data_IF_276999037733
#
_entry.id   IF_276999037733
#
_cell.length_a   1.000
_cell.length_b   1.000
_cell.length_c   1.000
_cell.angle_alpha   90.00
_cell.angle_beta   90.00
_cell.angle_gamma   90.00
#
_symmetry.space_group_name_H-M   'P 1'
#
loop_
_entity.id
_entity.type
_entity.pdbx_description
1 polymer ?
2 non-polymer ?
3 water ?
#
# COMPACT_ATOMS: atom_id res chain seq x y z
N UNK A 1 6.50 0.63 -18.54
CA UNK A 1 5.38 1.41 -18.02
C UNK A 1 5.86 2.70 -17.38
N UNK A 2 5.26 3.81 -17.75
CA UNK A 2 5.66 5.10 -17.20
C UNK A 2 4.46 5.98 -16.99
N UNK A 3 4.60 6.93 -16.07
CA UNK A 3 3.60 7.94 -15.83
C UNK A 3 4.26 9.30 -15.79
N UNK A 4 3.46 10.35 -15.90
CA UNK A 4 3.95 11.70 -15.61
C UNK A 4 2.84 12.52 -14.98
N UNK A 5 3.24 13.64 -14.39
CA UNK A 5 2.31 14.55 -13.75
C UNK A 5 2.42 15.90 -14.44
N UNK A 6 1.30 16.41 -14.94
CA UNK A 6 1.28 17.69 -15.65
C UNK A 6 2.31 17.71 -16.77
N UNK A 7 2.37 16.62 -17.54
CA UNK A 7 3.26 16.54 -18.69
C UNK A 7 4.74 16.58 -18.37
N UNK A 8 5.09 16.31 -17.11
CA UNK A 8 6.48 16.34 -16.67
C UNK A 8 7.29 15.12 -17.08
N UNK A 9 8.41 14.90 -16.40
CA UNK A 9 9.28 13.77 -16.71
C UNK A 9 8.63 12.44 -16.32
N UNK A 10 9.08 11.37 -16.98
CA UNK A 10 8.52 10.04 -16.78
C UNK A 10 8.83 9.46 -15.41
N UNK A 11 7.89 8.69 -14.88
CA UNK A 11 8.00 8.03 -13.57
C UNK A 11 7.80 6.53 -13.71
N UNK A 12 8.70 5.74 -13.12
CA UNK A 12 8.64 4.29 -13.23
C UNK A 12 8.06 3.59 -12.00
N UNK A 13 8.19 4.26 -10.85
CA UNK A 13 7.68 3.79 -9.57
C UNK A 13 7.96 4.85 -8.50
N UNK A 14 7.43 4.66 -7.30
CA UNK A 14 7.77 5.51 -6.19
C UNK A 14 6.71 6.56 -5.89
N UNK A 15 7.06 7.54 -5.06
CA UNK A 15 6.12 8.54 -4.59
C UNK A 15 6.31 9.86 -5.34
N UNK A 16 5.20 10.40 -5.84
CA UNK A 16 5.22 11.65 -6.60
C UNK A 16 4.15 12.59 -6.08
N UNK A 17 4.52 13.85 -5.95
CA UNK A 17 3.58 14.90 -5.58
C UNK A 17 2.71 15.28 -6.78
N UNK A 18 1.41 15.44 -6.52
CA UNK A 18 0.46 15.89 -7.53
C UNK A 18 -0.25 17.12 -6.99
N UNK A 19 0.00 18.28 -7.59
CA UNK A 19 -0.50 19.53 -7.04
C UNK A 19 -1.85 19.89 -7.66
N UNK A 20 -2.83 20.21 -6.81
CA UNK A 20 -4.18 20.52 -7.29
C UNK A 20 -4.72 21.83 -6.74
N UNK A 21 -5.59 22.45 -7.52
CA UNK A 21 -6.26 23.65 -7.05
C UNK A 21 -7.65 23.30 -6.55
N UNK A 22 -7.98 23.81 -5.37
CA UNK A 22 -9.27 23.51 -4.77
C UNK A 22 -10.06 24.81 -4.62
N UNK A 23 -11.38 24.69 -4.69
CA UNK A 23 -12.30 25.81 -4.41
C UNK A 23 -11.89 26.45 -3.09
N UNK A 24 -11.45 27.71 -3.14
CA UNK A 24 -10.80 28.32 -1.96
C UNK A 24 -11.74 28.73 -0.83
N UNK A 25 -13.03 28.89 -1.12
CA UNK A 25 -14.03 29.25 -0.11
C UNK A 25 -15.26 28.36 -0.34
N UNK A 26 -15.65 27.61 0.68
CA UNK A 26 -16.78 26.71 0.55
C UNK A 26 -17.77 26.86 1.70
N UNK A 27 -18.97 26.33 1.52
CA UNK A 27 -19.99 26.36 2.55
C UNK A 27 -20.03 24.97 3.22
N UNK A 28 -20.60 24.88 4.44
CA UNK A 28 -20.69 23.62 5.18
C UNK A 28 -21.18 22.40 4.40
N UNK A 29 -22.17 22.54 3.53
CA UNK A 29 -22.67 21.39 2.79
C UNK A 29 -21.91 21.04 1.52
N UNK A 30 -20.88 21.81 1.20
CA UNK A 30 -20.17 21.66 -0.06
C UNK A 30 -19.13 20.54 -0.11
N UNK A 31 -19.09 19.81 -1.22
CA UNK A 31 -18.04 18.82 -1.41
C UNK A 31 -17.02 19.25 -2.47
N UNK A 32 -15.75 19.03 -2.18
CA UNK A 32 -14.68 19.39 -3.11
C UNK A 32 -14.41 18.26 -4.09
N UNK A 33 -14.34 18.60 -5.37
CA UNK A 33 -14.02 17.60 -6.39
C UNK A 33 -12.58 17.76 -6.80
N UNK A 34 -11.82 16.67 -6.75
CA UNK A 34 -10.44 16.69 -7.22
C UNK A 34 -10.32 15.80 -8.45
N UNK A 35 -10.24 16.42 -9.62
CA UNK A 35 -10.16 15.67 -10.85
C UNK A 35 -8.70 15.36 -11.18
N UNK A 36 -8.27 14.15 -10.85
CA UNK A 36 -6.86 13.81 -11.06
C UNK A 36 -6.56 13.41 -12.50
N UNK A 37 -7.61 13.19 -13.30
CA UNK A 37 -7.41 12.91 -14.73
C UNK A 37 -6.76 14.11 -15.42
N UNK A 38 -6.87 15.29 -14.80
CA UNK A 38 -6.27 16.49 -15.36
C UNK A 38 -4.78 16.58 -15.07
N UNK A 39 -4.25 15.64 -14.28
CA UNK A 39 -2.86 15.75 -13.82
C UNK A 39 -1.98 14.53 -14.10
N UNK A 40 -2.55 13.34 -13.94
CA UNK A 40 -1.75 12.12 -14.04
C UNK A 40 -2.10 11.33 -15.28
N UNK A 41 -1.07 10.94 -16.05
CA UNK A 41 -1.25 10.11 -17.22
C UNK A 41 -0.22 8.99 -17.19
N UNK A 42 -0.58 7.84 -17.74
CA UNK A 42 0.33 6.70 -17.82
C UNK A 42 0.27 6.07 -19.20
N UNK A 43 1.31 5.35 -19.56
CA UNK A 43 1.35 4.71 -20.89
C UNK A 43 2.19 3.45 -20.88
N UNK A 44 2.01 2.65 -21.92
CA UNK A 44 2.80 1.44 -22.14
C UNK A 44 4.03 1.83 -22.96
N UNK A 45 5.21 1.41 -22.53
CA UNK A 45 6.43 1.90 -23.17
C UNK A 45 6.78 1.14 -24.45
N UNK A 46 5.98 0.12 -24.77
CA UNK A 46 6.20 -0.66 -26.00
C UNK A 46 5.16 -0.31 -27.05
N UNK A 47 3.93 -0.10 -26.63
CA UNK A 47 2.85 0.20 -27.55
C UNK A 47 2.32 -1.04 -28.26
N UNK A 48 1.26 -0.87 -29.02
CA UNK A 48 0.69 -1.96 -29.80
C UNK A 48 0.09 -3.10 -29.01
N UNK A 49 -0.11 -2.89 -27.70
CA UNK A 49 -0.72 -3.89 -26.83
C UNK A 49 0.02 -5.21 -26.81
N UNK A 50 1.35 -5.15 -26.94
CA UNK A 50 2.15 -6.36 -26.84
C UNK A 50 2.23 -6.85 -25.40
N UNK A 51 2.77 -6.02 -24.53
CA UNK A 51 2.91 -6.37 -23.11
C UNK A 51 2.01 -5.48 -22.27
N UNK A 52 0.70 -5.69 -22.37
CA UNK A 52 -0.28 -4.82 -21.73
C UNK A 52 -0.11 -4.75 -20.23
N UNK A 53 -0.22 -3.54 -19.69
CA UNK A 53 -0.11 -3.31 -18.27
C UNK A 53 -1.48 -3.23 -17.61
N UNK A 54 -1.60 -3.86 -16.44
CA UNK A 54 -2.81 -3.81 -15.66
C UNK A 54 -2.61 -2.90 -14.46
N UNK A 55 -3.47 -1.90 -14.32
CA UNK A 55 -3.33 -0.90 -13.27
C UNK A 55 -4.56 -0.82 -12.37
N UNK A 56 -4.35 -0.76 -11.05
CA UNK A 56 -5.46 -0.50 -10.12
C UNK A 56 -5.00 0.32 -8.93
N UNK A 57 -5.96 0.89 -8.19
CA UNK A 57 -5.62 1.59 -6.96
C UNK A 57 -5.75 0.63 -5.81
N UNK A 58 -5.04 0.91 -4.73
CA UNK A 58 -4.81 -0.12 -3.71
C UNK A 58 -5.49 0.19 -2.37
N UNK A 59 -6.09 -0.88 -1.81
CA UNK A 59 -6.63 -0.90 -0.47
C UNK A 59 -5.70 -0.14 0.50
N UNK A 60 -6.30 0.73 1.31
CA UNK A 60 -5.54 1.52 2.28
C UNK A 60 -5.31 2.96 1.87
N UNK A 61 -5.40 3.25 0.57
CA UNK A 61 -5.35 4.65 0.08
C UNK A 61 -6.31 5.51 0.90
N UNK A 62 -5.84 6.65 1.40
CA UNK A 62 -6.60 7.42 2.38
C UNK A 62 -6.33 8.93 2.33
N UNK A 63 -7.08 9.67 3.09
CA UNK A 63 -6.86 11.09 3.26
C UNK A 63 -5.66 11.17 4.21
N UNK A 64 -5.05 12.33 4.28
CA UNK A 64 -3.90 12.53 5.10
C UNK A 64 -4.14 13.41 6.28
N UNK A 65 -3.42 13.17 7.35
CA UNK A 65 -3.51 14.00 8.54
C UNK A 65 -4.87 14.31 9.11
N UNK A 66 -5.22 15.59 9.18
CA UNK A 66 -6.50 15.98 9.76
C UNK A 66 -7.63 15.77 8.89
N UNK A 67 -7.37 15.37 7.66
CA UNK A 67 -8.46 15.22 6.75
C UNK A 67 -9.08 13.87 6.88
N UNK A 68 -8.58 13.07 7.79
CA UNK A 68 -9.12 11.72 8.00
C UNK A 68 -10.50 11.75 8.62
N UNK A 69 -10.87 12.87 9.13
CA UNK A 69 -12.22 13.00 9.66
C UNK A 69 -13.19 13.40 8.54
N UNK A 70 -12.65 13.71 7.38
CA UNK A 70 -13.45 14.05 6.22
C UNK A 70 -14.01 12.75 5.63
N UNK A 71 -15.14 12.86 4.94
CA UNK A 71 -15.74 11.72 4.26
C UNK A 71 -15.50 11.82 2.77
N UNK A 72 -15.28 10.69 2.10
CA UNK A 72 -15.05 10.78 0.68
C UNK A 72 -15.54 9.65 -0.20
N UNK A 73 -15.38 9.89 -1.50
CA UNK A 73 -15.67 8.90 -2.52
C UNK A 73 -14.54 9.00 -3.53
N UNK A 74 -14.22 7.89 -4.18
CA UNK A 74 -13.20 7.90 -5.19
C UNK A 74 -13.77 7.26 -6.44
N UNK A 75 -13.70 7.98 -7.55
CA UNK A 75 -14.10 7.44 -8.84
C UNK A 75 -12.89 6.88 -9.54
N UNK A 76 -12.96 5.62 -9.97
CA UNK A 76 -11.89 5.02 -10.75
C UNK A 76 -12.45 4.13 -11.84
N UNK A 77 -12.20 4.50 -13.09
CA UNK A 77 -12.51 3.63 -14.23
C UNK A 77 -13.92 3.03 -14.16
N UNK A 78 -14.92 3.92 -14.13
CA UNK A 78 -16.35 3.58 -14.21
C UNK A 78 -16.92 2.92 -12.95
N UNK A 79 -16.18 2.97 -11.84
CA UNK A 79 -16.73 2.51 -10.56
C UNK A 79 -16.43 3.53 -9.48
N UNK A 80 -17.42 3.79 -8.61
CA UNK A 80 -17.21 4.71 -7.51
C UNK A 80 -17.05 3.96 -6.20
N UNK A 81 -16.03 4.33 -5.43
CA UNK A 81 -15.67 3.65 -4.19
C UNK A 81 -15.76 4.57 -3.00
N UNK A 82 -16.16 4.03 -1.84
CA UNK A 82 -15.97 4.81 -0.62
C UNK A 82 -14.49 5.08 -0.43
N UNK A 83 -14.19 6.27 0.06
CA UNK A 83 -12.82 6.65 0.34
C UNK A 83 -12.75 7.03 1.81
N UNK A 84 -11.75 6.51 2.54
CA UNK A 84 -10.58 5.71 2.13
C UNK A 84 -10.93 4.34 1.55
N UNK A 85 -10.07 3.83 0.68
CA UNK A 85 -10.33 2.56 0.01
C UNK A 85 -10.19 1.37 0.96
N UNK A 86 -11.25 0.58 1.06
CA UNK A 86 -11.21 -0.66 1.86
C UNK A 86 -10.93 -1.87 0.99
N UNK A 87 -10.78 -1.60 -0.30
CA UNK A 87 -10.61 -2.61 -1.31
C UNK A 87 -9.61 -2.16 -2.36
N UNK A 88 -9.04 -3.09 -3.10
CA UNK A 88 -8.40 -2.74 -4.35
C UNK A 88 -9.50 -2.40 -5.33
N UNK A 89 -9.24 -1.49 -6.27
CA UNK A 89 -10.22 -1.16 -7.29
C UNK A 89 -10.14 -2.11 -8.47
N UNK A 90 -11.07 -1.89 -9.41
CA UNK A 90 -11.03 -2.61 -10.67
C UNK A 90 -9.76 -2.29 -11.44
N UNK A 91 -9.46 -3.12 -12.43
CA UNK A 91 -8.25 -3.01 -13.20
C UNK A 91 -8.47 -2.21 -14.48
N UNK A 92 -7.57 -1.29 -14.74
CA UNK A 92 -7.52 -0.56 -16.01
C UNK A 92 -6.39 -1.08 -16.87
N UNK A 93 -6.68 -1.39 -18.13
CA UNK A 93 -5.66 -1.86 -19.07
C UNK A 93 -4.93 -0.71 -19.75
N UNK A 94 -3.61 -0.75 -19.72
CA UNK A 94 -2.78 0.24 -20.39
C UNK A 94 -1.91 -0.45 -21.44
N UNK A 95 -2.21 -0.16 -22.71
CA UNK A 95 -1.58 -0.88 -23.80
C UNK A 95 -0.93 -0.03 -24.89
N UNK A 96 -1.23 1.26 -24.92
CA UNK A 96 -0.69 2.12 -25.98
C UNK A 96 0.47 3.00 -25.51
N UNK A 97 1.20 3.54 -26.49
CA UNK A 97 2.23 4.53 -26.23
C UNK A 97 1.61 5.89 -25.89
N UNK A 98 0.38 6.08 -26.32
CA UNK A 98 -0.30 7.35 -26.07
C UNK A 98 -0.61 7.51 -24.58
N UNK A 99 -0.19 8.64 -23.97
CA UNK A 99 -0.48 8.82 -22.55
C UNK A 99 -1.96 8.74 -22.26
N UNK A 100 -2.35 7.94 -21.27
CA UNK A 100 -3.74 7.89 -20.90
C UNK A 100 -3.95 8.58 -19.56
N UNK A 101 -4.72 9.67 -19.56
CA UNK A 101 -5.08 10.29 -18.28
C UNK A 101 -5.80 9.30 -17.38
N UNK A 102 -5.37 9.22 -16.13
CA UNK A 102 -6.01 8.29 -15.19
C UNK A 102 -7.46 8.68 -14.98
N UNK A 103 -8.38 7.73 -15.19
CA UNK A 103 -9.81 8.00 -14.97
C UNK A 103 -10.14 8.04 -13.49
N UNK A 104 -9.72 9.12 -12.84
CA UNK A 104 -9.66 9.16 -11.38
C UNK A 104 -10.15 10.49 -10.83
N UNK A 105 -11.14 10.44 -9.97
CA UNK A 105 -11.67 11.63 -9.30
C UNK A 105 -11.87 11.35 -7.83
N UNK A 106 -11.55 12.35 -7.01
CA UNK A 106 -11.71 12.24 -5.57
C UNK A 106 -12.75 13.25 -5.11
N UNK A 107 -13.70 12.79 -4.30
CA UNK A 107 -14.77 13.63 -3.80
C UNK A 107 -14.60 13.79 -2.30
N UNK A 108 -14.51 15.03 -1.84
CA UNK A 108 -14.22 15.32 -0.45
C UNK A 108 -15.33 16.13 0.19
N UNK A 109 -15.88 15.63 1.29
CA UNK A 109 -16.86 16.37 2.07
C UNK A 109 -16.26 16.73 3.42
N UNK A 110 -15.91 18.01 3.60
CA UNK A 110 -15.31 18.52 4.83
C UNK A 110 -16.35 18.81 5.91
N UNK A 116 -12.15 28.05 10.85
CA UNK A 116 -12.79 27.73 9.59
C UNK A 116 -11.81 27.31 8.52
N UNK A 117 -10.66 26.79 8.95
CA UNK A 117 -9.65 26.33 8.00
C UNK A 117 -9.95 24.89 7.57
N UNK A 118 -10.22 24.70 6.29
CA UNK A 118 -10.52 23.39 5.76
C UNK A 118 -9.27 22.66 5.30
N UNK A 119 -8.49 23.37 4.47
CA UNK A 119 -7.23 22.87 3.93
C UNK A 119 -6.19 24.00 3.87
N UNK A 120 -4.95 23.70 4.25
CA UNK A 120 -3.83 24.64 4.16
C UNK A 120 -3.08 24.49 2.84
N UNK A 121 -2.63 25.60 2.26
CA UNK A 121 -1.77 25.51 1.08
C UNK A 121 -0.55 24.64 1.37
N UNK A 122 -0.21 23.73 0.46
CA UNK A 122 0.97 22.90 0.62
C UNK A 122 0.70 21.61 1.39
N UNK A 123 -0.52 21.45 1.90
CA UNK A 123 -0.87 20.30 2.74
C UNK A 123 -1.16 19.07 1.90
N UNK A 124 -0.72 17.90 2.37
CA UNK A 124 -1.10 16.65 1.71
C UNK A 124 -2.55 16.35 2.04
N UNK A 125 -3.40 16.19 1.03
CA UNK A 125 -4.79 15.91 1.35
C UNK A 125 -5.13 14.44 1.21
N UNK A 126 -4.35 13.70 0.42
CA UNK A 126 -4.60 12.27 0.26
C UNK A 126 -3.37 11.56 -0.28
N UNK A 127 -3.26 10.28 0.03
CA UNK A 127 -2.23 9.42 -0.49
C UNK A 127 -2.87 8.26 -1.22
N UNK A 128 -2.73 8.26 -2.54
CA UNK A 128 -3.36 7.25 -3.37
C UNK A 128 -2.32 6.30 -3.95
N UNK A 129 -2.40 5.05 -3.50
CA UNK A 129 -1.48 4.01 -3.91
C UNK A 129 -2.00 3.32 -5.17
N UNK A 130 -1.12 3.19 -6.15
CA UNK A 130 -1.41 2.55 -7.43
C UNK A 130 -0.46 1.38 -7.68
N UNK A 131 -1.02 0.30 -8.19
CA UNK A 131 -0.28 -0.92 -8.45
C UNK A 131 -0.27 -1.21 -9.94
N UNK A 132 0.91 -1.58 -10.45
CA UNK A 132 1.07 -1.93 -11.85
C UNK A 132 1.66 -3.33 -11.97
N UNK A 133 1.07 -4.16 -12.82
CA UNK A 133 1.72 -5.42 -13.19
C UNK A 133 1.42 -5.68 -14.66
N UNK A 134 2.43 -6.17 -15.38
CA UNK A 134 2.29 -6.45 -16.81
C UNK A 134 1.74 -7.84 -17.05
N UNK A 135 1.57 -8.18 -18.32
CA UNK A 135 0.98 -9.45 -18.72
C UNK A 135 2.05 -10.53 -18.99
N UNK A 136 3.26 -10.12 -19.37
CA UNK A 136 4.33 -11.06 -19.71
C UNK A 136 5.35 -11.28 -18.59
N UNK A 137 5.90 -12.50 -18.53
CA UNK A 137 6.92 -12.82 -17.56
C UNK A 137 6.46 -12.71 -16.13
N UNK A 138 7.32 -12.15 -15.28
CA UNK A 138 7.02 -11.96 -13.86
C UNK A 138 5.94 -10.90 -13.66
N UNK A 139 5.75 -10.07 -14.69
CA UNK A 139 4.77 -9.01 -14.64
C UNK A 139 5.45 -7.69 -14.33
N UNK A 140 6.69 -7.77 -13.84
CA UNK A 140 7.46 -6.59 -13.47
C UNK A 140 6.63 -5.61 -12.61
N UNK A 141 6.11 -6.10 -11.46
CA UNK A 141 5.18 -5.29 -10.65
C UNK A 141 5.86 -4.05 -10.10
N UNK A 142 5.10 -2.94 -10.06
CA UNK A 142 5.60 -1.66 -9.58
C UNK A 142 4.56 -1.00 -8.69
N UNK A 143 5.00 -0.28 -7.67
CA UNK A 143 4.15 0.51 -6.80
C UNK A 143 4.35 1.99 -7.02
N UNK A 144 3.26 2.73 -7.16
CA UNK A 144 3.25 4.18 -7.22
C UNK A 144 2.44 4.74 -6.06
N UNK A 145 2.87 5.86 -5.48
CA UNK A 145 1.99 6.56 -4.56
C UNK A 145 1.84 7.98 -5.04
N UNK A 146 0.59 8.39 -5.21
CA UNK A 146 0.32 9.77 -5.60
C UNK A 146 -0.04 10.57 -4.35
N UNK A 147 0.87 11.44 -3.94
CA UNK A 147 0.61 12.35 -2.84
C UNK A 147 -0.09 13.58 -3.39
N UNK A 148 -1.39 13.68 -3.12
CA UNK A 148 -2.20 14.78 -3.64
C UNK A 148 -2.03 15.97 -2.72
N UNK A 149 -1.57 17.08 -3.27
CA UNK A 149 -1.20 18.24 -2.47
C UNK A 149 -2.02 19.44 -2.91
N UNK A 150 -2.59 20.14 -1.94
CA UNK A 150 -3.36 21.33 -2.28
C UNK A 150 -2.44 22.51 -2.57
N UNK A 151 -2.63 23.12 -3.73
CA UNK A 151 -1.86 24.32 -4.04
C UNK A 151 -2.25 25.46 -3.13
N UNK A 152 -3.51 25.47 -2.70
CA UNK A 152 -4.05 26.64 -2.02
C UNK A 152 -4.74 26.35 -0.70
N UNK A 153 -4.97 27.39 0.09
CA UNK A 153 -5.74 27.23 1.31
C UNK A 153 -7.22 27.24 0.96
N UNK A 154 -8.03 26.56 1.77
CA UNK A 154 -9.46 26.48 1.61
C UNK A 154 -10.12 26.81 2.94
N UNK A 155 -11.04 27.75 2.93
CA UNK A 155 -11.73 28.18 4.12
C UNK A 155 -13.22 27.99 3.98
N UNK A 156 -13.89 27.98 5.11
CA UNK A 156 -15.32 27.77 5.15
C UNK A 156 -15.76 28.70 6.22
N UNK A 157 -16.05 29.94 5.86
CA UNK A 157 -16.36 30.90 6.93
C UNK A 157 -17.69 30.84 7.72
N UNK B 1 -7.12 -1.49 18.12
CA UNK B 1 -6.23 -2.46 17.50
C UNK B 1 -4.78 -2.03 17.63
N UNK B 2 -3.91 -2.94 18.06
CA UNK B 2 -2.50 -2.61 18.25
C UNK B 2 -1.61 -3.78 17.88
N UNK B 3 -0.37 -3.47 17.52
CA UNK B 3 0.64 -4.48 17.26
C UNK B 3 1.90 -4.14 18.03
N UNK B 4 2.78 -5.12 18.19
CA UNK B 4 4.12 -4.84 18.66
C UNK B 4 5.15 -5.76 18.00
N UNK B 5 6.41 -5.38 18.13
CA UNK B 5 7.51 -6.16 17.58
C UNK B 5 8.41 -6.59 18.72
N UNK B 6 8.63 -7.90 18.83
CA UNK B 6 9.49 -8.45 19.88
C UNK B 6 9.10 -7.90 21.26
N UNK B 7 7.80 -7.88 21.52
CA UNK B 7 7.29 -7.45 22.82
C UNK B 7 7.51 -5.98 23.15
N UNK B 8 7.80 -5.16 22.14
CA UNK B 8 8.05 -3.74 22.37
C UNK B 8 6.76 -2.96 22.60
N UNK B 9 6.86 -1.64 22.48
CA UNK B 9 5.71 -0.77 22.70
C UNK B 9 4.67 -0.92 21.60
N UNK B 10 3.42 -0.59 21.91
CA UNK B 10 2.31 -0.78 20.99
C UNK B 10 2.42 0.11 19.75
N UNK B 11 1.94 -0.41 18.63
CA UNK B 11 1.97 0.28 17.35
C UNK B 11 0.56 0.37 16.80
N UNK B 12 0.13 1.58 16.42
CA UNK B 12 -1.23 1.80 15.94
C UNK B 12 -1.31 1.90 14.42
N UNK B 13 -0.20 2.28 13.80
CA UNK B 13 -0.10 2.39 12.35
C UNK B 13 1.32 2.75 11.97
N UNK B 14 1.60 2.76 10.67
CA UNK B 14 2.87 3.27 10.19
C UNK B 14 3.89 2.21 9.89
N UNK B 15 5.13 2.66 9.71
CA UNK B 15 6.22 1.79 9.29
C UNK B 15 7.12 1.42 10.46
N UNK B 16 7.38 0.12 10.61
CA UNK B 16 8.21 -0.38 11.70
C UNK B 16 9.27 -1.33 11.17
N UNK B 17 10.51 -1.18 11.64
CA UNK B 17 11.55 -2.14 11.28
C UNK B 17 11.35 -3.42 12.10
N UNK B 18 11.47 -4.56 11.44
CA UNK B 18 11.40 -5.86 12.10
C UNK B 18 12.70 -6.61 11.81
N UNK B 19 13.52 -6.80 12.84
CA UNK B 19 14.85 -7.39 12.69
C UNK B 19 14.81 -8.90 12.90
N UNK B 20 15.42 -9.63 11.99
CA UNK B 20 15.43 -11.09 12.06
C UNK B 20 16.85 -11.65 12.01
N UNK B 21 17.03 -12.81 12.64
CA UNK B 21 18.30 -13.51 12.53
C UNK B 21 18.13 -14.70 11.59
N UNK B 22 19.01 -14.81 10.61
CA UNK B 22 18.88 -15.85 9.60
C UNK B 22 20.12 -16.75 9.50
N UNK B 23 19.92 -17.99 9.06
CA UNK B 23 21.02 -18.91 8.71
C UNK B 23 22.00 -18.17 7.82
N UNK B 24 23.25 -17.98 8.30
CA UNK B 24 24.15 -17.08 7.57
C UNK B 24 24.72 -17.69 6.29
N UNK B 25 24.58 -19.01 6.13
CA UNK B 25 25.08 -19.65 4.92
C UNK B 25 24.02 -20.59 4.36
N UNK B 26 23.68 -20.43 3.09
CA UNK B 26 22.72 -21.32 2.47
C UNK B 26 23.29 -21.88 1.18
N UNK B 27 22.73 -22.99 0.72
CA UNK B 27 23.21 -23.63 -0.49
C UNK B 27 22.30 -23.29 -1.66
N UNK B 28 22.82 -23.39 -2.89
CA UNK B 28 21.99 -23.23 -4.08
C UNK B 28 20.73 -24.09 -4.01
N UNK B 29 19.58 -23.53 -4.37
CA UNK B 29 18.33 -24.26 -4.37
C UNK B 29 17.68 -24.44 -3.02
N UNK B 30 18.34 -23.98 -1.97
CA UNK B 30 17.79 -24.09 -0.61
C UNK B 30 16.82 -22.94 -0.43
N UNK B 31 15.72 -23.16 0.29
CA UNK B 31 14.86 -22.03 0.55
C UNK B 31 15.09 -21.50 1.95
N UNK B 32 15.24 -20.19 2.03
CA UNK B 32 15.47 -19.49 3.28
C UNK B 32 14.11 -19.15 3.86
N UNK B 33 13.91 -19.47 5.13
CA UNK B 33 12.64 -19.15 5.77
C UNK B 33 12.79 -17.95 6.69
N UNK B 34 11.90 -16.97 6.55
CA UNK B 34 11.86 -15.86 7.49
C UNK B 34 10.54 -15.96 8.25
N UNK B 35 10.61 -16.45 9.49
CA UNK B 35 9.43 -16.65 10.31
C UNK B 35 9.09 -15.40 11.12
N UNK B 36 8.13 -14.63 10.62
CA UNK B 36 7.78 -13.38 11.26
C UNK B 36 6.80 -13.58 12.40
N UNK B 37 6.25 -14.79 12.52
CA UNK B 37 5.36 -15.08 13.64
C UNK B 37 6.12 -14.99 14.96
N UNK B 38 7.45 -15.11 14.90
CA UNK B 38 8.25 -15.04 16.10
C UNK B 38 8.52 -13.59 16.52
N UNK B 39 8.07 -12.63 15.72
CA UNK B 39 8.43 -11.24 15.94
C UNK B 39 7.25 -10.29 16.06
N UNK B 40 6.23 -10.50 15.25
CA UNK B 40 5.12 -9.54 15.22
C UNK B 40 3.83 -10.12 15.79
N UNK B 41 3.20 -9.38 16.68
CA UNK B 41 1.92 -9.80 17.26
C UNK B 41 0.92 -8.67 17.25
N UNK B 42 -0.36 -9.01 17.09
CA UNK B 42 -1.41 -7.99 17.12
C UNK B 42 -2.60 -8.41 17.97
N UNK B 43 -3.37 -7.43 18.46
CA UNK B 43 -4.53 -7.74 19.28
C UNK B 43 -5.63 -6.71 19.15
N UNK B 44 -6.83 -7.12 19.55
CA UNK B 44 -8.05 -6.31 19.64
C UNK B 44 -8.14 -5.69 21.05
N UNK B 45 -8.42 -4.40 21.13
CA UNK B 45 -8.36 -3.69 22.41
C UNK B 45 -9.63 -3.85 23.26
N UNK B 46 -10.64 -4.50 22.71
CA UNK B 46 -11.91 -4.71 23.42
C UNK B 46 -12.03 -6.10 24.03
N UNK B 47 -11.59 -7.11 23.30
CA UNK B 47 -11.71 -8.48 23.74
C UNK B 47 -13.12 -9.01 23.53
N UNK B 48 -13.32 -10.30 23.77
CA UNK B 48 -14.64 -10.90 23.65
C UNK B 48 -15.20 -10.89 22.25
N UNK B 49 -14.33 -10.61 21.28
CA UNK B 49 -14.70 -10.53 19.87
C UNK B 49 -15.74 -9.46 19.62
N UNK B 50 -15.72 -8.44 20.46
CA UNK B 50 -16.49 -7.24 20.22
C UNK B 50 -15.74 -6.38 19.22
N UNK B 51 -16.43 -5.90 18.19
CA UNK B 51 -15.82 -5.08 17.15
C UNK B 51 -14.54 -5.72 16.62
N UNK B 52 -14.69 -6.91 16.04
CA UNK B 52 -13.56 -7.69 15.56
C UNK B 52 -12.82 -6.93 14.46
N UNK B 53 -11.50 -7.04 14.46
CA UNK B 53 -10.64 -6.41 13.46
C UNK B 53 -10.33 -7.38 12.33
N UNK B 54 -10.34 -6.86 11.10
CA UNK B 54 -9.98 -7.64 9.92
C UNK B 54 -8.62 -7.22 9.45
N UNK B 55 -7.72 -8.19 9.34
CA UNK B 55 -6.36 -7.89 8.96
C UNK B 55 -5.98 -8.68 7.72
N UNK B 56 -5.37 -8.03 6.74
CA UNK B 56 -4.80 -8.76 5.61
C UNK B 56 -3.52 -8.12 5.12
N UNK B 57 -2.74 -8.85 4.34
CA UNK B 57 -1.57 -8.26 3.71
C UNK B 57 -1.93 -7.77 2.32
N UNK B 58 -1.19 -6.78 1.84
CA UNK B 58 -1.69 -6.01 0.71
C UNK B 58 -0.89 -6.20 -0.56
N UNK B 59 -1.63 -6.31 -1.66
CA UNK B 59 -1.08 -6.27 -3.01
C UNK B 59 0.04 -5.23 -3.14
N UNK B 60 1.16 -5.63 -3.73
CA UNK B 60 2.29 -4.75 -3.89
C UNK B 60 3.40 -4.96 -2.88
N UNK B 61 3.08 -5.59 -1.74
CA UNK B 61 4.13 -6.00 -0.78
C UNK B 61 5.21 -6.78 -1.53
N UNK B 62 6.48 -6.44 -1.33
CA UNK B 62 7.53 -6.98 -2.21
C UNK B 62 8.88 -7.16 -1.52
N UNK B 63 9.80 -7.83 -2.20
CA UNK B 63 11.18 -7.84 -1.74
C UNK B 63 11.80 -6.46 -1.93
N UNK B 64 12.89 -6.22 -1.20
CA UNK B 64 13.65 -4.98 -1.25
C UNK B 64 15.15 -5.26 -1.37
N UNK B 65 15.89 -4.23 -1.65
CA UNK B 65 17.34 -4.28 -1.67
C UNK B 65 17.99 -5.45 -2.31
N UNK B 66 18.82 -6.15 -1.58
CA UNK B 66 19.52 -7.27 -2.17
C UNK B 66 18.59 -8.38 -2.70
N UNK B 67 17.31 -8.38 -2.31
CA UNK B 67 16.38 -9.36 -2.81
C UNK B 67 15.40 -8.87 -3.88
N UNK B 68 15.53 -7.64 -4.27
CA UNK B 68 14.59 -7.05 -5.21
C UNK B 68 14.14 -7.81 -6.46
N UNK B 69 14.98 -8.61 -7.04
CA UNK B 69 14.62 -9.36 -8.25
C UNK B 69 14.10 -10.75 -7.95
N UNK B 70 14.12 -11.15 -6.67
CA UNK B 70 13.71 -12.50 -6.31
C UNK B 70 12.21 -12.73 -6.42
N UNK B 71 11.85 -13.96 -6.75
CA UNK B 71 10.48 -14.40 -6.68
C UNK B 71 10.47 -15.42 -5.56
N UNK B 72 9.45 -15.35 -4.71
CA UNK B 72 9.39 -16.13 -3.48
C UNK B 72 7.99 -16.55 -3.17
N UNK B 73 7.78 -16.96 -1.91
CA UNK B 73 6.47 -17.31 -1.42
C UNK B 73 6.22 -16.64 -0.07
N UNK B 74 4.96 -16.37 0.22
CA UNK B 74 4.59 -15.80 1.51
C UNK B 74 3.48 -16.66 2.08
N UNK B 75 3.67 -17.15 3.30
CA UNK B 75 2.62 -17.85 4.02
C UNK B 75 1.87 -16.87 4.89
N UNK B 76 0.54 -16.84 4.76
CA UNK B 76 -0.33 -16.03 5.61
C UNK B 76 -1.61 -16.77 5.95
N UNK B 77 -1.82 -17.06 7.23
CA UNK B 77 -3.10 -17.56 7.70
C UNK B 77 -3.69 -18.71 6.87
N UNK B 78 -2.93 -19.80 6.80
CA UNK B 78 -3.35 -21.05 6.16
C UNK B 78 -3.38 -21.02 4.64
N UNK B 79 -2.81 -19.98 4.05
CA UNK B 79 -2.65 -19.93 2.60
C UNK B 79 -1.24 -19.47 2.23
N UNK B 80 -0.66 -20.07 1.20
CA UNK B 80 0.63 -19.62 0.68
C UNK B 80 0.43 -18.85 -0.62
N UNK B 81 1.12 -17.71 -0.74
CA UNK B 81 1.00 -16.81 -1.87
C UNK B 81 2.34 -16.62 -2.59
N UNK B 82 2.30 -16.46 -3.91
CA UNK B 82 3.53 -16.00 -4.57
C UNK B 82 3.93 -14.63 -4.01
N UNK B 83 5.23 -14.42 -3.84
CA UNK B 83 5.75 -13.15 -3.37
C UNK B 83 6.75 -12.63 -4.41
N UNK B 84 6.64 -11.34 -4.81
CA UNK B 84 5.77 -10.27 -4.30
C UNK B 84 4.27 -10.52 -4.51
N UNK B 85 3.47 -9.95 -3.62
CA UNK B 85 2.01 -10.14 -3.67
C UNK B 85 1.41 -9.38 -4.84
N UNK B 86 0.72 -10.10 -5.70
CA UNK B 86 0.00 -9.50 -6.83
C UNK B 86 -1.50 -9.36 -6.53
N UNK B 87 -1.91 -9.83 -5.35
CA UNK B 87 -3.27 -9.74 -4.83
C UNK B 87 -3.19 -9.48 -3.34
N UNK B 88 -4.30 -9.07 -2.73
CA UNK B 88 -4.38 -9.09 -1.26
C UNK B 88 -4.42 -10.53 -0.78
N UNK B 89 -4.02 -10.75 0.47
CA UNK B 89 -4.17 -12.07 1.09
C UNK B 89 -5.58 -12.20 1.69
N UNK B 90 -5.88 -13.39 2.19
CA UNK B 90 -7.10 -13.60 2.95
C UNK B 90 -7.12 -12.75 4.21
N UNK B 91 -8.29 -12.63 4.81
CA UNK B 91 -8.45 -11.84 6.03
C UNK B 91 -8.30 -12.70 7.28
N UNK B 92 -7.50 -12.21 8.22
CA UNK B 92 -7.41 -12.80 9.56
C UNK B 92 -8.21 -11.96 10.55
N UNK B 93 -9.10 -12.60 11.31
CA UNK B 93 -9.87 -11.90 12.32
C UNK B 93 -9.11 -11.85 13.65
N UNK B 94 -9.03 -10.64 14.20
CA UNK B 94 -8.41 -10.41 15.50
C UNK B 94 -9.51 -9.86 16.41
N UNK B 95 -9.89 -10.64 17.41
CA UNK B 95 -11.02 -10.28 18.26
C UNK B 95 -10.80 -10.30 19.75
N UNK B 96 -9.75 -10.95 20.25
CA UNK B 96 -9.52 -10.93 21.69
C UNK B 96 -8.30 -10.07 22.04
N UNK B 97 -8.15 -9.82 23.34
CA UNK B 97 -7.04 -9.03 23.87
C UNK B 97 -5.71 -9.80 23.84
N UNK B 98 -5.79 -11.11 23.75
CA UNK B 98 -4.58 -11.93 23.74
C UNK B 98 -3.79 -11.63 22.46
N UNK B 99 -2.52 -11.21 22.63
CA UNK B 99 -1.70 -10.92 21.45
C UNK B 99 -1.63 -12.13 20.55
N UNK B 100 -1.90 -11.95 19.27
CA UNK B 100 -1.79 -13.04 18.33
C UNK B 100 -0.57 -12.86 17.43
N UNK B 101 0.37 -13.79 17.50
CA UNK B 101 1.49 -13.76 16.55
C UNK B 101 0.94 -13.82 15.13
N UNK B 102 1.42 -12.94 14.25
CA UNK B 102 0.97 -12.96 12.87
C UNK B 102 1.39 -14.28 12.25
N UNK B 103 0.43 -15.02 11.67
CA UNK B 103 0.73 -16.30 11.02
C UNK B 103 1.38 -16.03 9.66
N UNK B 104 2.63 -15.62 9.70
CA UNK B 104 3.30 -15.01 8.56
C UNK B 104 4.72 -15.51 8.38
N UNK B 105 5.02 -16.08 7.22
CA UNK B 105 6.35 -16.55 6.91
C UNK B 105 6.72 -16.17 5.48
N UNK B 106 7.99 -15.79 5.29
CA UNK B 106 8.52 -15.52 3.96
C UNK B 106 9.46 -16.65 3.54
N UNK B 107 9.32 -17.10 2.30
CA UNK B 107 10.22 -18.12 1.75
C UNK B 107 11.01 -17.52 0.58
N UNK B 108 12.33 -17.60 0.70
CA UNK B 108 13.24 -16.99 -0.26
C UNK B 108 14.11 -18.09 -0.88
N UNK B 109 14.07 -18.18 -2.21
CA UNK B 109 14.90 -19.14 -2.93
C UNK B 109 15.96 -18.44 -3.78
N UNK B 116 27.56 -15.90 -3.96
CA UNK B 116 27.91 -14.62 -3.37
C UNK B 116 26.99 -14.22 -2.24
N UNK B 117 26.72 -12.92 -2.13
CA UNK B 117 25.85 -12.40 -1.10
C UNK B 117 24.38 -12.49 -1.50
N UNK B 118 23.61 -13.20 -0.68
CA UNK B 118 22.18 -13.35 -0.92
C UNK B 118 21.43 -12.22 -0.22
N UNK B 119 21.78 -11.99 1.05
CA UNK B 119 21.18 -10.95 1.86
C UNK B 119 22.28 -10.13 2.53
N UNK B 120 22.16 -8.81 2.43
CA UNK B 120 23.13 -7.94 3.06
C UNK B 120 22.69 -7.61 4.48
N UNK B 121 23.63 -7.70 5.42
CA UNK B 121 23.32 -7.35 6.81
C UNK B 121 22.84 -5.92 6.91
N UNK B 122 21.77 -5.71 7.66
CA UNK B 122 21.22 -4.40 7.86
C UNK B 122 20.32 -3.79 6.82
N UNK B 123 20.19 -4.41 5.67
CA UNK B 123 19.33 -3.90 4.63
C UNK B 123 17.88 -4.39 4.71
N UNK B 124 16.97 -3.58 4.23
CA UNK B 124 15.59 -3.95 4.18
C UNK B 124 15.50 -4.95 3.07
N UNK B 125 15.02 -6.16 3.38
CA UNK B 125 14.92 -7.26 2.43
C UNK B 125 13.49 -7.44 1.94
N UNK B 126 12.52 -6.87 2.65
CA UNK B 126 11.13 -6.94 2.22
C UNK B 126 10.32 -5.85 2.89
N UNK B 127 9.31 -5.37 2.18
CA UNK B 127 8.41 -4.36 2.70
C UNK B 127 7.01 -4.93 2.64
N UNK B 128 6.46 -5.26 3.81
CA UNK B 128 5.17 -5.93 3.84
C UNK B 128 4.08 -5.00 4.34
N UNK B 129 3.15 -4.69 3.45
CA UNK B 129 2.05 -3.79 3.80
C UNK B 129 0.91 -4.59 4.42
N UNK B 130 0.46 -4.16 5.59
CA UNK B 130 -0.64 -4.81 6.29
C UNK B 130 -1.79 -3.81 6.46
N UNK B 131 -3.01 -4.26 6.20
CA UNK B 131 -4.20 -3.41 6.29
C UNK B 131 -5.13 -3.89 7.40
N UNK B 132 -5.61 -2.95 8.21
CA UNK B 132 -6.55 -3.24 9.29
C UNK B 132 -7.82 -2.43 9.11
N UNK B 133 -8.97 -3.08 9.26
CA UNK B 133 -10.23 -2.36 9.36
C UNK B 133 -11.14 -3.08 10.38
N UNK B 134 -11.85 -2.30 11.19
CA UNK B 134 -12.72 -2.91 12.21
C UNK B 134 -14.08 -3.21 11.60
N UNK B 135 -14.92 -3.90 12.35
CA UNK B 135 -16.20 -4.37 11.81
C UNK B 135 -17.35 -3.40 12.03
N UNK B 136 -17.26 -2.58 13.06
CA UNK B 136 -18.37 -1.68 13.38
C UNK B 136 -18.10 -0.26 12.87
N UNK B 137 -19.16 0.42 12.48
CA UNK B 137 -19.08 1.79 11.97
C UNK B 137 -18.29 1.89 10.69
N UNK B 138 -17.52 2.96 10.53
CA UNK B 138 -16.71 3.16 9.33
C UNK B 138 -15.51 2.21 9.28
N UNK B 139 -15.15 1.65 10.43
CA UNK B 139 -14.05 0.68 10.47
C UNK B 139 -12.71 1.17 10.97
N UNK B 140 -12.52 2.49 11.02
CA UNK B 140 -11.25 3.08 11.47
C UNK B 140 -10.01 2.41 10.83
N UNK B 141 -9.94 2.41 9.50
CA UNK B 141 -8.87 1.66 8.82
C UNK B 141 -7.49 2.24 9.14
N UNK B 142 -6.51 1.36 9.23
CA UNK B 142 -5.13 1.74 9.48
C UNK B 142 -4.21 0.94 8.57
N UNK B 143 -3.11 1.57 8.17
CA UNK B 143 -2.06 0.92 7.39
C UNK B 143 -0.81 0.70 8.23
N UNK B 144 -0.28 -0.52 8.16
CA UNK B 144 1.01 -0.84 8.75
C UNK B 144 1.98 -1.27 7.65
N UNK B 145 3.25 -0.90 7.78
CA UNK B 145 4.26 -1.49 6.93
C UNK B 145 5.37 -2.10 7.77
N UNK B 146 5.65 -3.38 7.53
CA UNK B 146 6.72 -4.06 8.23
C UNK B 146 7.95 -4.11 7.33
N UNK B 147 8.98 -3.35 7.69
CA UNK B 147 10.25 -3.38 6.97
C UNK B 147 11.14 -4.48 7.55
N UNK B 148 11.31 -5.56 6.79
CA UNK B 148 12.05 -6.73 7.28
C UNK B 148 13.54 -6.57 7.02
N UNK B 149 14.32 -6.63 8.10
CA UNK B 149 15.76 -6.43 8.05
C UNK B 149 16.51 -7.59 8.70
N UNK B 150 17.47 -8.17 7.98
CA UNK B 150 18.30 -9.21 8.56
C UNK B 150 19.42 -8.59 9.37
N UNK B 151 19.59 -9.06 10.60
CA UNK B 151 20.67 -8.58 11.44
C UNK B 151 22.03 -8.99 10.85
N UNK B 152 22.03 -10.11 10.15
CA UNK B 152 23.26 -10.71 9.65
C UNK B 152 23.21 -10.94 8.15
N UNK B 153 24.37 -11.13 7.55
CA UNK B 153 24.42 -11.42 6.13
C UNK B 153 24.15 -12.90 5.89
N UNK B 154 23.65 -13.20 4.69
CA UNK B 154 23.45 -14.58 4.28
C UNK B 154 24.20 -14.74 2.97
N UNK B 155 25.10 -15.72 2.91
CA UNK B 155 25.91 -15.90 1.72
C UNK B 155 25.73 -17.29 1.12
N UNK B 156 26.15 -17.45 -0.13
CA UNK B 156 25.99 -18.69 -0.85
C UNK B 156 27.32 -19.17 -1.40
X LIG C 1 6.43 -3.52 -18.60
X LIG C 1 6.49 -4.66 -17.69
X LIG C 1 5.17 -3.51 -19.32
X LIG C 1 7.52 -3.63 -19.56
X LIG C 1 6.55 -2.28 -17.85
X LIG D 1 -10.52 0.14 16.65
X LIG D 1 -11.67 -0.47 17.32
X LIG D 1 -10.94 0.72 15.38
X LIG D 1 -9.95 1.19 17.49
X LIG D 1 -9.50 -0.89 16.40
X LIG E 1 14.08 -0.93 -2.16
X LIG E 1 12.65 -1.01 -1.89
X LIG E 1 14.54 -2.15 -2.82
X LIG E 1 14.32 0.22 -3.02
X LIG E 1 14.81 -0.77 -0.91
#
# INVERSE_FOLDING_TARGET
FSCNVDGGSSIGAGTTSVYVNLDPVIQPGQNLVVDLSQHISCWNDYGGWYDTDHINLVQGSAFAGSLQSYKGSLYWNNVTYPFPLTTNTNVLDIGDKTPMPLPLKLYITPVGAAGGVVIKAGEVIARIHMYKIATLGSGNPRNFTWNIISNNSVVMPTGGHHHHHH
FSCNVDGGSSIGAGTTSVYVNLDPVIQPGQNLVVDLSQHISCWNDYGGWYDTDHINLVQGSAFAGSLQSYKGSLYWNNVTYPFPLTTNTNVLDIGDKTPMPLPLKLYITPVGAAGGVVIKAGEVIARIHMYKIATLGSGNPRNFTWNIISNNSVVMPTGGHHHHHH
SO4 S O1 O2 O3 O4
SO4 S O1 O2 O3 O4
SO4 S O1 O2 O3 O4
#
